data_IF_073739843975
#
_entry.id   IF_073739843975
#
_cell.length_a   1.000
_cell.length_b   1.000
_cell.length_c   1.000
_cell.angle_alpha   90.00
_cell.angle_beta   90.00
_cell.angle_gamma   90.00
#
_symmetry.space_group_name_H-M   'P 1'
#
loop_
_entity.id
_entity.type
_entity.pdbx_description
1 polymer ?
#
# COMPACT_ATOMS: atom_id res chain seq x y z
N UNK A 1 -25.08 -1.58 12.28
CA UNK A 1 -23.57 -2.52 12.04
C UNK A 1 -22.60 -1.71 11.46
N UNK A 2 -21.65 -0.90 11.64
CA UNK A 2 -20.83 -0.57 10.51
C UNK A 2 -19.54 -1.91 10.20
N UNK A 3 -19.31 -1.43 9.01
CA UNK A 3 -18.23 -2.55 8.38
C UNK A 3 -17.20 -1.54 7.18
N UNK A 4 -16.15 -1.17 7.69
CA UNK A 4 -14.89 -0.82 6.85
C UNK A 4 -15.16 -2.19 5.67
N UNK A 5 -15.70 -1.21 3.89
CA UNK A 5 -15.51 -1.63 2.90
C UNK A 5 -14.39 -1.26 2.13
N UNK A 6 -13.65 -2.63 1.61
CA UNK A 6 -12.31 -2.43 0.74
C UNK A 6 -13.12 -2.66 -0.95
N UNK A 7 -11.78 -2.42 -1.69
CA UNK A 7 -12.59 -3.13 -2.64
C UNK A 7 -12.71 -4.89 -3.03
N UNK A 8 -13.29 -5.23 -3.81
CA UNK A 8 -13.25 -6.36 -4.77
C UNK A 8 -12.01 -7.40 -4.48
N UNK A 9 -12.29 -8.48 -4.63
CA UNK A 9 -11.00 -9.69 -4.14
C UNK A 9 -9.27 -8.98 -4.41
N UNK A 10 -8.11 -9.57 -4.65
CA UNK A 10 -6.67 -9.21 -4.25
C UNK A 10 -6.41 -8.20 -3.90
N UNK A 11 -7.28 -6.75 -4.34
CA UNK A 11 -6.60 -5.39 -3.92
C UNK A 11 -7.48 -5.28 -2.88
N UNK A 12 -8.48 -5.53 -2.92
CA UNK A 12 -9.35 -5.41 -1.52
C UNK A 12 -8.94 -6.01 -0.44
N UNK A 13 -8.48 -7.24 -0.40
CA UNK A 13 -7.71 -7.86 0.51
C UNK A 13 -6.32 -7.37 1.11
N UNK A 14 -5.35 -6.98 0.32
CA UNK A 14 -4.24 -6.40 0.27
C UNK A 14 -4.25 -4.99 1.42
N UNK A 15 -5.36 -4.22 0.50
CA UNK A 15 -5.36 -2.75 1.25
C UNK A 15 -6.97 -3.35 2.71
N UNK A 16 -7.38 -3.89 2.59
CA UNK A 16 -7.56 -4.88 4.18
C UNK A 16 -6.29 -4.62 5.05
N UNK A 17 -5.28 -5.58 4.66
CA UNK A 17 -4.45 -5.68 5.85
C UNK A 17 -3.70 -4.48 6.24
N UNK A 18 -3.33 -3.36 4.75
CA UNK A 18 -2.43 -2.49 5.31
C UNK A 18 -3.29 -1.27 6.51
N UNK A 19 -4.94 -1.47 5.94
CA UNK A 19 -6.32 -0.06 7.06
C UNK A 19 -5.64 -1.19 8.77
N UNK A 20 -5.67 -2.41 8.82
CA UNK A 20 -6.06 -3.09 9.94
C UNK A 20 -4.68 -3.03 10.62
N UNK A 21 -3.07 -2.88 10.24
CA UNK A 21 -1.77 -2.64 10.36
C UNK A 21 -1.95 -1.31 10.82
N UNK A 22 -2.79 -0.44 10.25
CA UNK A 22 -2.46 0.68 10.31
C UNK A 22 -3.27 1.50 11.64
N UNK A 23 -4.78 0.54 11.63
CA UNK A 23 -5.45 1.01 13.02
C UNK A 23 -4.52 0.24 14.11
N UNK A 24 -3.49 -0.63 14.48
CA UNK A 24 -2.81 -1.32 15.47
C UNK A 24 -1.87 -0.29 15.34
N UNK A 25 -1.37 0.20 14.30
CA UNK A 25 -0.04 0.94 14.72
C UNK A 25 -0.53 2.09 15.60
N UNK A 26 -1.77 2.21 16.02
CA UNK A 26 -2.00 3.39 16.90
C UNK A 26 -1.10 3.58 17.89
N UNK A 27 -1.08 1.81 18.66
CA UNK A 27 -0.71 1.62 19.87
C UNK A 27 0.60 0.93 19.94
N UNK A 28 1.35 0.44 18.40
CA UNK A 28 2.53 -0.32 18.32
C UNK A 28 3.48 0.15 17.21
N UNK A 29 4.13 1.24 17.37
CA UNK A 29 4.95 2.20 16.60
C UNK A 29 5.86 1.50 15.66
N UNK A 30 6.16 0.06 16.16
CA UNK A 30 6.98 -0.83 14.81
C UNK A 30 6.18 -1.06 13.59
N UNK A 31 4.88 -1.28 13.75
CA UNK A 31 3.78 -0.98 12.60
C UNK A 31 3.56 0.11 12.13
N UNK A 32 3.83 1.43 12.57
CA UNK A 32 4.04 2.42 11.79
C UNK A 32 4.99 2.81 10.87
N UNK A 33 5.95 2.27 11.10
CA UNK A 33 6.92 2.06 10.16
C UNK A 33 7.06 1.59 9.31
N UNK A 34 6.70 -0.04 9.63
CA UNK A 34 6.25 -0.51 8.51
C UNK A 34 5.67 -0.63 7.13
N UNK A 35 4.50 0.38 7.81
CA UNK A 35 3.78 1.16 6.62
C UNK A 35 3.81 2.26 5.74
N UNK A 36 4.78 3.52 6.30
CA UNK A 36 5.48 4.14 5.89
C UNK A 36 6.60 3.60 5.14
N UNK A 37 7.29 2.48 5.67
CA UNK A 37 8.61 1.63 4.42
C UNK A 37 7.42 1.41 3.32
N UNK A 38 6.71 0.69 3.54
CA UNK A 38 5.94 -0.40 2.56
C UNK A 38 5.20 1.26 1.38
N UNK A 39 5.02 1.75 1.83
CA UNK A 39 4.60 3.77 0.88
C UNK A 39 5.76 4.21 0.58
N UNK A 40 6.76 4.03 1.35
CA UNK A 40 8.27 4.39 0.74
C UNK A 40 8.79 3.46 -0.88
N UNK A 41 8.84 2.38 -0.76
CA UNK A 41 9.20 1.62 -1.90
C UNK A 41 7.96 1.87 -2.58
N UNK A 42 6.84 1.66 -2.71
CA UNK A 42 5.64 2.00 -3.79
C UNK A 42 5.84 3.02 -4.45
N UNK A 43 6.19 4.16 -3.49
CA UNK A 43 6.59 5.42 -4.48
C UNK A 43 7.71 4.91 -5.39
N UNK A 44 8.78 4.54 -4.96
CA UNK A 44 10.42 4.42 -5.77
C UNK A 44 10.24 3.57 -6.29
N UNK A 45 9.14 2.62 -6.71
CA UNK A 45 8.95 1.67 -7.55
C UNK A 45 8.36 2.20 -8.52
N UNK A 46 7.60 3.12 -8.35
CA UNK A 46 6.42 4.06 -9.77
C UNK A 46 8.17 4.98 -9.85
N UNK A 47 8.42 5.75 -9.04
CA UNK A 47 9.52 7.24 -9.76
C UNK A 47 11.04 6.17 -10.96
N UNK A 48 11.20 4.73 -10.08
CA UNK A 48 12.53 4.20 -10.67
C UNK A 48 11.65 3.71 -12.52
N UNK A 49 10.32 3.78 -12.69
CA UNK A 49 10.27 3.27 -14.18
C UNK A 49 9.85 4.89 -15.00
N UNK A 50 10.03 5.98 -14.42
CA UNK A 50 10.12 6.86 -15.46
C UNK A 50 9.21 7.04 -16.50
N UNK A 51 9.05 7.40 -17.57
CA UNK A 51 8.05 7.66 -18.30
C UNK A 51 7.25 5.81 -19.05
N UNK A 52 5.86 6.25 -18.75
CA UNK A 52 6.01 4.84 -18.95
C UNK A 52 5.34 4.50 -21.11
N UNK A 53 6.09 5.65 -21.54
CA UNK A 53 6.15 5.13 -23.04
C UNK A 53 7.60 4.56 -23.10
N UNK A 54 8.31 4.86 -22.27
CA UNK A 54 10.22 4.36 -22.82
C UNK A 54 9.83 2.87 -22.91
N UNK A 55 9.22 2.32 -22.35
CA UNK A 55 9.04 0.50 -22.42
C UNK A 55 8.24 0.04 -23.04
N UNK A 56 7.42 1.13 -24.37
CA UNK A 56 6.09 0.53 -25.12
C UNK A 56 7.17 0.09 -27.06
N UNK A 57 8.29 0.84 -26.78
CA UNK A 57 9.00 0.73 -28.09
C UNK A 57 10.02 -0.46 -28.04
N UNK A 58 9.51 -1.03 -27.83
CA UNK A 58 10.29 -2.84 -27.94
C UNK A 58 9.47 -3.73 -28.96
#
# INVERSE_FOLDING_TARGET
MPVGTLAIGKAGATNAAILATQIVAARYPEYREAVREYRRQRTEAVLAVGDPRDHASD
#
